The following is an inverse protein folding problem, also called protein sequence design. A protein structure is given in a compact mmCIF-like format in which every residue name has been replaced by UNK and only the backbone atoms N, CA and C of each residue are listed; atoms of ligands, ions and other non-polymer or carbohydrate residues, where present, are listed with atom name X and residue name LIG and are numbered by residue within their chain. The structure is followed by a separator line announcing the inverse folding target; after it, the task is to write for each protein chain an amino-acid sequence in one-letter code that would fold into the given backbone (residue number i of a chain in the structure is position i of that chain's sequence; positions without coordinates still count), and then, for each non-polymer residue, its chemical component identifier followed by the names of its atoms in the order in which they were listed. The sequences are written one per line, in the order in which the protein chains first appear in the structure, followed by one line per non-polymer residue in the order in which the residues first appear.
data_IF_980495139037
#
_entry.id   IF_980495139037
#
_cell.length_a   1.000
_cell.length_b   1.000
_cell.length_c   1.000
_cell.angle_alpha   90.00
_cell.angle_beta   90.00
_cell.angle_gamma   90.00
#
_symmetry.space_group_name_H-M   'P 1'
#
loop_
_entity.id
_entity.type
_entity.pdbx_description
1 polymer ?
#
# COMPACT_ATOMS: atom_id res chain seq x y z
N UNK A 1 17.90 12.94 -1.47
CA UNK A 1 15.87 12.97 -1.69
C UNK A 1 15.93 11.10 -1.84
N UNK A 2 15.18 10.97 -1.53
CA UNK A 2 15.35 9.26 -1.10
C UNK A 2 14.01 8.98 -2.29
N UNK A 3 14.88 8.21 -3.71
CA UNK A 3 14.09 7.71 -4.32
C UNK A 3 13.15 6.79 -3.94
N UNK A 4 11.99 6.73 -4.58
CA UNK A 4 10.58 5.67 -4.34
C UNK A 4 11.01 4.64 -5.24
N UNK A 5 11.02 3.40 -5.75
CA UNK A 5 11.01 2.67 -6.97
C UNK A 5 9.80 3.04 -7.63
N UNK A 6 9.55 3.99 -9.22
CA UNK A 6 8.35 3.45 -9.55
C UNK A 6 8.09 1.77 -9.75
N UNK A 7 8.70 0.97 -10.18
CA UNK A 7 8.60 -0.46 -10.11
C UNK A 7 7.59 -0.58 -8.97
N UNK A 8 7.21 0.20 -7.93
CA UNK A 8 6.64 -0.45 -6.54
C UNK A 8 5.05 -0.12 -7.31
N UNK A 9 4.94 1.27 -7.66
CA UNK A 9 4.02 1.96 -7.86
C UNK A 9 3.14 1.18 -9.02
N UNK A 10 3.82 0.98 -9.67
CA UNK A 10 3.44 -0.12 -11.42
C UNK A 10 2.88 -1.26 -10.38
N UNK A 11 3.38 -1.66 -9.44
CA UNK A 11 3.01 -2.83 -9.08
C UNK A 11 1.78 -3.25 -8.14
N UNK A 12 1.70 -1.84 -7.47
CA UNK A 12 0.22 -1.67 -6.88
C UNK A 12 -0.62 -0.60 -7.72
N UNK A 13 -0.61 -0.22 -8.62
CA UNK A 13 -1.50 0.41 -9.67
C UNK A 13 -1.96 -0.89 -10.87
N UNK A 14 -2.13 -2.11 -11.17
CA UNK A 14 -1.61 -3.00 -11.66
C UNK A 14 -2.60 -4.00 -10.71
N UNK A 15 -2.16 -3.99 -9.21
CA UNK A 15 -2.46 -5.14 -8.79
C UNK A 15 -3.96 -4.34 -8.10
N UNK A 16 -4.07 -2.96 -7.83
CA UNK A 16 -5.39 -2.14 -7.49
C UNK A 16 -6.22 -2.39 -8.76
N UNK A 17 -6.04 -2.28 -9.85
CA UNK A 17 -6.71 -1.75 -10.95
C UNK A 17 -6.75 -0.41 -11.11
N UNK A 18 -6.13 0.15 -11.01
CA UNK A 18 -6.30 1.69 -10.78
C UNK A 18 -5.00 2.31 -11.48
N UNK A 19 -5.41 3.53 -11.77
CA UNK A 19 -4.18 4.69 -12.64
C UNK A 19 -2.99 5.06 -11.79
N UNK A 20 -1.46 5.19 -11.72
CA UNK A 20 -0.56 5.82 -11.16
C UNK A 20 -0.64 6.74 -10.20
N UNK A 21 -1.35 7.63 -10.78
CA UNK A 21 -1.50 9.12 -10.55
C UNK A 21 -2.61 9.26 -9.14
N UNK A 22 -3.57 7.57 -9.01
CA UNK A 22 -4.25 7.79 -8.19
C UNK A 22 -3.24 7.15 -6.53
N UNK A 23 -2.46 6.86 -7.00
CA UNK A 23 -0.84 6.29 -5.82
C UNK A 23 -0.41 7.40 -5.14
N UNK A 24 -0.57 8.20 -3.85
CA UNK A 24 0.01 9.14 -3.25
C UNK A 24 1.11 8.35 -2.18
N UNK A 25 2.59 8.78 -2.52
CA UNK A 25 3.40 8.13 -1.52
C UNK A 25 4.29 9.09 -0.08
N UNK A 26 3.62 8.76 0.91
CA UNK A 26 4.23 9.43 1.95
C UNK A 26 5.89 9.55 2.34
N UNK A 27 6.02 9.88 3.39
CA UNK A 27 7.12 10.43 3.13
C UNK A 27 7.68 8.88 4.46
N UNK A 28 7.29 8.36 5.38
CA UNK A 28 7.27 6.75 6.07
C UNK A 28 7.52 5.69 4.83
N UNK A 29 7.45 5.96 3.24
CA UNK A 29 7.34 5.09 2.25
C UNK A 29 5.78 4.20 2.45
N UNK A 30 4.85 4.10 3.46
CA UNK A 30 3.49 3.68 3.00
C UNK A 30 2.92 4.82 1.40
N UNK A 31 1.96 4.08 1.36
CA UNK A 31 1.27 4.49 -0.32
C UNK A 31 -0.38 4.41 0.47
N UNK A 32 -0.95 5.03 -0.19
CA UNK A 32 -2.46 5.84 -0.20
C UNK A 32 -3.01 5.64 -1.51
N UNK A 33 -3.90 5.26 -1.56
CA UNK A 33 -5.38 4.72 -3.03
C UNK A 33 -6.20 6.03 -3.29
N UNK A 34 -6.03 6.71 -4.47
CA UNK A 34 -7.26 7.70 -4.29
C UNK A 34 -7.40 8.88 -3.27
N UNK A 35 -8.54 9.10 -2.85
CA UNK A 35 -8.61 10.30 -1.46
C UNK A 35 -8.70 9.31 -0.16
N UNK A 36 -8.45 8.36 -0.15
CA UNK A 36 -8.49 7.53 1.09
C UNK A 36 -7.22 7.42 2.24
N UNK A 37 -7.05 8.52 2.75
CA UNK A 37 -5.78 8.15 3.26
C UNK A 37 -5.51 7.65 4.98
N UNK A 38 -6.94 6.47 4.80
CA UNK A 38 -6.96 5.53 6.23
C UNK A 38 -6.15 4.26 5.89
N UNK A 39 -5.92 3.54 4.56
CA UNK A 39 -5.99 2.37 3.74
C UNK A 39 -4.22 2.68 3.30
N UNK A 40 -2.99 1.85 4.10
CA UNK A 40 -2.32 1.94 3.78
C UNK A 40 -1.65 0.73 3.53
N UNK A 41 -1.00 1.24 1.79
CA UNK A 41 -0.52 -0.28 1.09
C UNK A 41 1.18 -0.05 1.52
N UNK A 42 1.91 -1.24 1.19
CA UNK A 42 2.99 -1.40 1.36
C UNK A 42 3.80 -2.67 0.42
N UNK A 43 4.33 -2.11 -0.09
CA UNK A 43 4.95 -3.15 -2.07
C UNK A 43 6.36 -3.27 -1.48
N UNK A 44 6.68 -4.30 -1.37
CA UNK A 44 8.13 -4.82 -0.82
C UNK A 44 8.63 -6.10 -1.80
N UNK A 45 9.49 -6.09 -1.66
CA UNK A 45 10.42 -7.49 -2.81
C UNK A 45 10.55 -8.92 -1.51
N UNK A 46 10.77 -8.18 -0.55
CA UNK A 46 10.63 -9.71 0.10
C UNK A 46 9.01 -9.58 1.01
N UNK A 47 8.93 -10.46 1.49
CA UNK A 47 7.94 -10.66 2.24
C UNK A 47 8.26 -10.33 4.22
N UNK A 48 7.28 -9.75 4.46
CA UNK A 48 7.43 -8.67 5.95
C UNK A 48 6.62 -10.09 6.35
N UNK A 49 6.91 -9.57 8.09
CA UNK A 49 6.29 -10.86 9.14
C UNK A 49 4.84 -9.50 9.46
N UNK A 50 4.64 -8.45 9.43
CA UNK A 50 3.84 -7.82 9.67
C UNK A 50 2.84 -7.15 8.60
N UNK A 51 1.58 -6.78 8.29
CA UNK A 51 0.54 -6.37 8.06
C UNK A 51 0.17 -7.55 7.46
N UNK A 52 -1.07 -6.88 6.65
CA UNK A 52 -2.01 -8.21 6.50
C UNK A 52 -1.73 -8.25 4.76
N UNK A 53 -1.20 -9.68 3.98
CA UNK A 53 -0.40 -9.92 2.44
C UNK A 53 -1.91 -9.68 1.86
N UNK A 54 -2.26 -8.88 1.16
CA UNK A 54 -3.97 -9.08 -0.05
C UNK A 54 -2.74 -9.74 -1.45
N UNK A 55 -1.68 -9.76 -1.63
CA UNK A 55 -1.43 -10.68 -2.75
C UNK A 55 0.39 -10.14 -3.59
N UNK A 56 0.93 -10.83 -4.46
CA UNK A 56 2.13 -10.47 -5.45
C UNK A 56 1.48 -9.69 -6.38
N UNK A 57 2.58 -8.89 -6.99
CA UNK A 57 2.46 -8.32 -8.55
C UNK A 57 3.98 -8.39 -8.95
N UNK A 58 3.77 -8.78 -9.94
CA UNK A 58 5.41 -8.53 -10.28
C UNK A 58 6.89 -8.90 -9.27
N UNK A 59 7.03 -9.51 -9.12
CA UNK A 59 7.65 -10.31 -7.77
C UNK A 59 7.56 -9.04 -6.74
N UNK A 60 6.79 -8.22 -6.58
CA UNK A 60 6.65 -7.43 -4.90
C UNK A 60 4.87 -8.21 -4.34
N UNK A 61 5.63 -8.08 -3.08
CA UNK A 61 4.29 -8.30 -2.09
C UNK A 61 3.82 -7.24 -1.76
N UNK A 62 2.62 -7.51 -1.89
CA UNK A 62 1.65 -6.10 -1.63
C UNK A 62 0.94 -6.62 -0.31
N UNK A 63 1.24 -5.49 0.65
CA UNK A 63 0.23 -5.55 1.95
C UNK A 63 -0.57 -4.63 2.25
N UNK A 64 -1.63 -4.61 2.79
CA UNK A 64 -2.27 -3.83 3.90
C UNK A 64 -2.26 -3.25 5.15
N UNK A 65 -2.54 -2.31 5.78
CA UNK A 65 -2.27 -1.52 6.86
C UNK A 65 -3.48 -1.02 6.97
N UNK A 66 -4.51 -1.13 7.82
CA UNK A 66 -5.47 -0.45 8.71
C UNK A 66 -4.84 0.84 9.70
N UNK A 67 -5.19 2.26 9.28
CA UNK A 67 -4.60 3.06 10.47
C UNK A 67 -5.65 3.09 11.29
N UNK A 68 -5.67 2.74 12.57
CA UNK A 68 -7.07 2.71 13.48
C UNK A 68 -6.93 4.17 13.83
N UNK A 69 -7.45 4.76 13.19
CA UNK A 69 -8.04 6.21 13.35
C UNK A 69 -8.79 6.22 15.20
N UNK A 70 -8.39 7.23 16.05
CA UNK A 70 -9.40 6.64 17.27
C UNK A 70 -10.33 6.99 17.39
N UNK A 71 -11.26 6.09 17.34
CA UNK A 71 -13.20 6.68 17.11
C UNK A 71 -13.10 5.80 16.24
N UNK A 72 -13.04 4.67 15.65
CA UNK A 72 -14.02 3.84 14.68
C UNK A 72 -13.24 2.70 14.89
N UNK A 73 -14.64 1.73 14.41
CA UNK A 73 -14.19 0.12 15.27
C UNK A 73 -13.72 0.26 14.08
N UNK A 74 -12.44 -1.31 14.51
CA UNK A 74 -12.17 -2.43 13.67
C UNK A 74 -12.90 -3.25 13.06
N UNK A 75 -13.32 -3.01 11.54
CA UNK A 75 -14.38 -3.97 10.89
C UNK A 75 -13.28 -5.42 11.01
N UNK A 76 -13.09 -5.98 11.59
CA UNK A 76 -12.63 -7.53 11.52
C UNK A 76 -13.65 -8.13 10.53
N UNK A 77 -13.43 -8.83 9.60
CA UNK A 77 -14.00 -9.87 8.59
C UNK A 77 -13.80 -10.94 8.58
#
# INVERSE_FOLDING_TARGET
MRFFPNEKLEALATFATVDLTSIRVWSDNSMTIGSSDWIEYYVTKRKRTNGHLLGRQDGFYIYVNHIEIPGKPIIES
#
